data_IF_139109577300
#
_entry.id   IF_139109577300
#
_cell.length_a   1.000
_cell.length_b   1.000
_cell.length_c   1.000
_cell.angle_alpha   90.00
_cell.angle_beta   90.00
_cell.angle_gamma   90.00
#
_symmetry.space_group_name_H-M   'P 1'
#
loop_
_entity.id
_entity.type
_entity.pdbx_description
1 polymer ?
#
# COMPACT_ATOMS: atom_id res chain seq x y z
N UNK A 1 -59.15 -0.24 -17.56
CA UNK A 1 -59.84 1.02 -16.41
C UNK A 1 -60.45 1.50 -17.66
N UNK A 2 -61.43 2.82 -17.55
CA UNK A 2 -62.22 3.38 -18.44
C UNK A 2 -62.22 5.20 -17.49
N UNK A 3 -62.22 5.87 -18.30
CA UNK A 3 -62.47 7.83 -17.65
C UNK A 3 -63.48 7.98 -18.07
N UNK A 4 -64.95 8.94 -17.62
CA UNK A 4 -65.80 9.85 -18.34
C UNK A 4 -64.68 10.84 -19.13
N UNK A 5 -65.92 10.98 -20.38
CA UNK A 5 -65.50 12.31 -21.19
C UNK A 5 -66.55 13.21 -20.65
N UNK A 6 -65.82 14.03 -21.32
CA UNK A 6 -66.84 15.62 -21.03
C UNK A 6 -68.56 15.59 -20.75
N UNK A 7 -68.63 14.68 -21.55
CA UNK A 7 -70.43 14.20 -21.91
C UNK A 7 -70.99 13.10 -20.50
N UNK A 8 -69.76 12.54 -20.12
CA UNK A 8 -70.31 11.68 -18.53
C UNK A 8 -69.96 10.28 -19.54
N UNK A 9 -69.83 9.50 -20.40
CA UNK A 9 -69.63 8.50 -20.99
C UNK A 9 -68.52 7.75 -20.72
N UNK A 10 -68.51 6.65 -20.54
CA UNK A 10 -67.28 6.08 -19.61
C UNK A 10 -66.23 5.40 -21.15
N UNK A 11 -65.19 5.66 -21.25
CA UNK A 11 -64.33 5.70 -22.55
C UNK A 11 -63.35 4.86 -21.96
N UNK A 12 -62.90 3.59 -22.74
CA UNK A 12 -61.90 2.56 -22.13
C UNK A 12 -60.23 3.14 -22.79
N UNK A 13 -59.84 3.14 -22.07
CA UNK A 13 -58.24 3.43 -22.22
C UNK A 13 -57.41 2.93 -23.77
N UNK A 14 -57.98 1.97 -24.22
CA UNK A 14 -57.68 1.77 -25.30
C UNK A 14 -58.20 2.51 -26.55
N UNK A 15 -58.92 3.47 -26.87
CA UNK A 15 -59.36 4.06 -27.34
C UNK A 15 -58.62 5.10 -27.94
N UNK A 16 -57.86 5.51 -26.77
CA UNK A 16 -56.83 6.95 -26.98
C UNK A 16 -55.41 6.55 -26.67
N UNK A 17 -54.99 5.61 -26.30
CA UNK A 17 -53.90 4.82 -25.55
C UNK A 17 -53.18 4.24 -26.79
N UNK A 18 -52.06 4.21 -27.47
CA UNK A 18 -50.96 3.63 -28.34
C UNK A 18 -50.11 2.62 -27.15
N UNK A 19 -49.98 1.31 -27.32
CA UNK A 19 -48.46 1.05 -26.13
C UNK A 19 -47.71 0.54 -27.09
N UNK A 20 -46.81 1.17 -27.25
CA UNK A 20 -45.38 0.71 -27.71
C UNK A 20 -44.72 0.02 -26.91
N UNK A 21 -43.95 -1.54 -26.84
CA UNK A 21 -42.91 -1.22 -26.10
C UNK A 21 -41.50 -1.24 -26.78
N UNK A 22 -40.58 -0.04 -26.39
CA UNK A 22 -39.19 0.02 -26.26
C UNK A 22 -38.33 -0.15 -25.38
N UNK A 23 -37.23 -0.87 -25.76
CA UNK A 23 -36.43 -1.34 -24.94
C UNK A 23 -35.52 0.29 -24.11
N UNK A 24 -35.53 0.28 -22.83
CA UNK A 24 -35.16 1.52 -22.22
C UNK A 24 -34.42 0.66 -21.31
N UNK A 25 -33.38 1.44 -20.93
CA UNK A 25 -32.16 1.02 -20.19
C UNK A 25 -32.95 1.56 -18.65
N UNK A 26 -33.18 0.40 -17.68
CA UNK A 26 -33.34 0.53 -16.51
C UNK A 26 -33.24 1.43 -15.30
N UNK A 27 -31.42 1.92 -15.59
CA UNK A 27 -31.02 3.07 -14.87
C UNK A 27 -30.01 3.32 -15.92
N UNK A 28 -30.15 4.91 -15.53
CA UNK A 28 -28.58 5.39 -16.04
C UNK A 28 -28.20 5.76 -15.17
N UNK A 29 -26.78 5.35 -15.12
CA UNK A 29 -25.73 5.51 -14.40
C UNK A 29 -24.99 7.26 -14.39
N UNK A 30 -24.92 7.99 -13.92
CA UNK A 30 -23.78 8.89 -13.88
C UNK A 30 -23.05 9.42 -13.19
N UNK A 31 -22.10 9.49 -13.13
CA UNK A 31 -20.61 10.01 -12.35
C UNK A 31 -20.51 11.77 -12.96
N UNK A 32 -19.91 12.25 -11.88
CA UNK A 32 -19.26 13.70 -12.04
C UNK A 32 -20.42 14.22 -13.84
N UNK A 33 -21.81 14.45 -12.90
CA UNK A 33 -22.34 14.96 -14.08
C UNK A 33 -22.77 14.51 -15.66
N UNK A 34 -21.78 13.46 -16.24
CA UNK A 34 -21.71 12.71 -17.09
C UNK A 34 -22.24 11.13 -17.09
N UNK A 35 -23.11 11.02 -18.29
CA UNK A 35 -23.29 9.51 -18.33
C UNK A 35 -21.71 8.77 -18.22
N UNK A 36 -22.69 7.60 -17.74
CA UNK A 36 -21.36 6.82 -16.81
C UNK A 36 -21.54 5.21 -17.01
N UNK A 37 -20.53 4.42 -17.85
CA UNK A 37 -21.06 3.27 -17.37
C UNK A 37 -20.23 2.38 -16.51
N UNK A 38 -20.34 1.99 -15.13
CA UNK A 38 -19.73 1.83 -14.01
C UNK A 38 -19.26 0.18 -14.65
N UNK A 39 -17.83 0.05 -14.35
CA UNK A 39 -16.97 -1.18 -14.62
C UNK A 39 -16.62 -1.68 -13.44
N UNK A 40 -16.77 -3.05 -13.16
CA UNK A 40 -15.73 -3.40 -11.73
C UNK A 40 -15.38 -4.84 -12.28
N UNK A 41 -13.86 -4.53 -12.28
CA UNK A 41 -12.82 -5.35 -12.38
C UNK A 41 -11.67 -5.89 -11.39
N UNK A 42 -12.07 -7.14 -11.48
CA UNK A 42 -11.06 -7.48 -10.47
C UNK A 42 -9.43 -8.24 -10.66
N UNK A 43 -8.72 -8.12 -9.60
CA UNK A 43 -7.50 -8.27 -10.90
C UNK A 43 -6.85 -10.28 -11.03
N UNK A 44 -6.42 -10.57 -12.04
CA UNK A 44 -5.60 -11.86 -12.04
C UNK A 44 -4.97 -12.11 -10.91
N UNK A 45 -5.24 -13.48 -10.09
CA UNK A 45 -4.24 -13.84 -8.88
C UNK A 45 -2.70 -13.78 -9.33
N UNK A 46 -2.14 -12.84 -8.57
CA UNK A 46 -0.73 -12.66 -8.40
C UNK A 46 -0.58 -11.10 -9.20
N UNK A 47 -1.33 -10.61 -9.85
CA UNK A 47 -1.44 -9.49 -10.50
C UNK A 47 -1.34 -8.39 -8.89
N UNK A 48 -0.60 -7.27 -9.25
CA UNK A 48 -1.18 -6.11 -8.17
C UNK A 48 -2.12 -5.20 -8.67
N UNK A 49 -2.74 -4.65 -7.53
CA UNK A 49 -3.64 -3.61 -7.87
C UNK A 49 -3.32 -2.48 -9.01
N UNK A 50 -2.40 -2.15 -8.83
CA UNK A 50 -1.47 -1.01 -9.17
C UNK A 50 -1.45 -1.19 -10.30
N UNK A 51 -0.94 -3.04 -10.86
CA UNK A 51 -0.64 -3.00 -12.27
C UNK A 51 -1.95 -3.08 -12.66
N UNK A 52 -2.94 -3.90 -12.21
CA UNK A 52 -3.96 -3.87 -13.25
C UNK A 52 -4.91 -2.46 -13.33
N UNK A 53 -4.83 -1.40 -12.26
CA UNK A 53 -5.26 -0.19 -12.93
C UNK A 53 -4.54 0.40 -14.12
N UNK A 54 -3.13 -0.14 -14.54
CA UNK A 54 -2.32 0.51 -15.52
C UNK A 54 -2.44 -0.05 -16.88
N UNK A 55 -3.00 -1.62 -16.55
CA UNK A 55 -3.18 -2.22 -18.23
C UNK A 55 -4.42 -2.19 -18.25
N UNK A 56 -5.85 -1.47 -17.20
CA UNK A 56 -7.27 -0.77 -17.67
C UNK A 56 -7.18 0.20 -18.42
N UNK A 57 -6.32 1.46 -17.58
CA UNK A 57 -5.55 2.52 -18.30
C UNK A 57 -5.28 2.14 -19.63
N UNK A 58 -4.08 1.33 -19.96
CA UNK A 58 -3.99 0.58 -21.38
C UNK A 58 -5.12 0.39 -22.26
N UNK A 59 -5.96 -0.51 -22.03
CA UNK A 59 -7.24 -0.92 -22.25
C UNK A 59 -8.22 0.17 -23.20
N UNK A 60 -8.15 1.31 -22.17
CA UNK A 60 -9.12 2.09 -21.67
C UNK A 60 -8.56 3.35 -23.51
N UNK A 61 -6.96 3.49 -23.25
CA UNK A 61 -6.49 4.52 -24.41
C UNK A 61 -6.38 3.34 -25.75
N UNK A 62 -6.51 2.16 -25.53
CA UNK A 62 -6.38 1.16 -27.04
C UNK A 62 -7.99 1.66 -27.79
N UNK A 63 -8.72 0.53 -26.72
CA UNK A 63 -9.81 0.85 -27.43
C UNK A 63 -11.11 1.70 -27.14
N UNK A 64 -10.93 2.84 -26.39
CA UNK A 64 -12.36 3.85 -26.17
C UNK A 64 -11.69 4.75 -26.94
N UNK A 65 -10.00 5.36 -27.35
CA UNK A 65 -9.78 6.83 -27.98
C UNK A 65 -9.94 7.82 -26.93
N UNK A 66 -9.75 9.00 -27.67
CA UNK A 66 -9.75 10.36 -26.56
C UNK A 66 -11.31 10.71 -26.20
N UNK A 67 -12.14 10.49 -26.73
CA UNK A 67 -13.60 10.58 -26.87
C UNK A 67 -14.41 10.32 -25.38
N UNK A 68 -14.10 9.55 -24.63
CA UNK A 68 -14.21 8.84 -23.32
C UNK A 68 -13.45 9.41 -22.09
N UNK A 69 -13.70 10.08 -21.61
CA UNK A 69 -13.42 10.31 -20.23
C UNK A 69 -13.59 9.09 -19.34
N UNK A 70 -12.16 8.75 -18.35
CA UNK A 70 -12.35 7.92 -17.57
C UNK A 70 -12.09 8.21 -15.91
N UNK A 71 -12.48 7.67 -14.96
CA UNK A 71 -12.51 8.63 -13.43
C UNK A 71 -12.64 6.94 -12.62
N UNK A 72 -11.28 7.09 -12.12
CA UNK A 72 -11.28 6.16 -11.16
C UNK A 72 -12.26 5.90 -9.63
N UNK A 73 -12.78 5.37 -8.79
CA UNK A 73 -13.65 5.63 -7.99
C UNK A 73 -12.97 5.11 -6.82
N UNK A 74 -13.48 5.12 -5.59
CA UNK A 74 -13.67 4.26 -4.44
C UNK A 74 -11.77 3.53 -4.57
N UNK A 75 -11.31 2.60 -4.30
CA UNK A 75 -10.41 2.25 -3.74
C UNK A 75 -9.36 2.24 -4.65
N UNK A 76 -9.83 2.14 -6.11
CA UNK A 76 -8.62 2.70 -7.05
C UNK A 76 -8.24 4.12 -7.18
N UNK A 77 -9.12 5.00 -6.76
CA UNK A 77 -8.64 6.45 -6.49
C UNK A 77 -7.89 6.42 -5.25
N UNK A 78 -7.82 5.89 -4.21
CA UNK A 78 -7.14 6.77 -3.00
C UNK A 78 -6.17 5.65 -3.43
N UNK A 79 -5.69 4.40 -3.71
CA UNK A 79 -4.43 3.90 -4.42
C UNK A 79 -3.61 4.69 -5.39
N UNK A 80 -4.49 5.30 -6.38
CA UNK A 80 -3.78 6.17 -7.28
C UNK A 80 -3.03 7.83 -7.10
N UNK A 81 -4.22 8.13 -5.75
CA UNK A 81 -3.75 9.65 -4.82
C UNK A 81 -2.31 9.26 -3.82
N UNK A 82 -2.80 7.82 -3.59
CA UNK A 82 -1.75 7.64 -2.36
C UNK A 82 -0.13 7.20 -2.79
N UNK A 83 -0.12 6.50 -4.23
CA UNK A 83 1.14 6.40 -4.69
C UNK A 83 1.97 7.34 -4.47
N UNK A 84 1.87 8.55 -5.55
CA UNK A 84 2.44 9.72 -5.54
C UNK A 84 3.06 10.20 -4.00
N UNK A 85 1.81 10.45 -2.96
CA UNK A 85 2.18 11.04 -2.05
C UNK A 85 2.75 10.32 -1.02
N UNK A 86 2.83 8.89 -0.91
CA UNK A 86 3.45 7.76 0.12
C UNK A 86 5.29 8.07 -0.61
N UNK A 87 5.23 8.50 -1.61
CA UNK A 87 7.08 8.81 -2.24
C UNK A 87 7.75 9.97 -1.53
N UNK A 88 7.07 11.11 -1.92
CA UNK A 88 7.37 12.28 -1.06
C UNK A 88 7.65 12.03 -0.02
N UNK A 89 6.38 11.86 1.18
CA UNK A 89 6.51 11.55 2.88
C UNK A 89 7.74 10.99 2.95
N UNK A 90 7.89 9.58 2.40
CA UNK A 90 9.25 8.42 2.82
C UNK A 90 10.53 9.59 2.77
N UNK A 91 10.88 9.93 1.48
CA UNK A 91 11.75 10.86 1.65
C UNK A 91 11.72 12.03 2.05
N UNK A 92 10.69 12.40 2.48
CA UNK A 92 11.04 14.06 3.77
C UNK A 92 11.11 12.94 5.44
N UNK A 93 10.51 11.99 5.30
CA UNK A 93 11.15 11.30 6.57
C UNK A 93 12.10 10.53 6.83
N UNK A 94 13.00 10.27 5.78
CA UNK A 94 14.11 9.90 5.65
C UNK A 94 15.50 11.03 5.75
N UNK A 95 14.81 11.88 5.19
CA UNK A 95 15.85 13.43 5.13
C UNK A 95 15.88 14.00 6.59
N UNK A 96 14.21 14.06 7.35
CA UNK A 96 14.44 14.67 8.86
C UNK A 96 14.89 13.47 10.13
N UNK A 97 14.86 12.03 9.27
CA UNK A 97 15.59 11.23 10.29
C UNK A 97 16.85 11.10 10.10
N UNK A 98 17.49 11.36 8.82
CA UNK A 98 18.80 11.54 8.96
C UNK A 98 19.52 12.78 9.87
N UNK A 99 18.54 14.27 9.48
CA UNK A 99 19.04 15.31 10.09
C UNK A 99 18.48 15.40 11.78
N UNK A 100 18.00 14.93 12.31
CA UNK A 100 17.82 14.60 13.90
C UNK A 100 18.97 13.30 14.17
N UNK A 101 19.43 12.61 13.52
CA UNK A 101 20.43 11.61 13.77
C UNK A 101 22.06 12.41 13.57
N UNK A 102 21.75 13.45 12.82
CA UNK A 102 23.60 14.16 12.72
C UNK A 102 23.41 15.00 13.61
N UNK A 103 22.42 16.03 14.19
CA UNK A 103 22.20 16.83 15.34
C UNK A 103 22.19 15.88 16.44
N UNK A 104 21.85 14.78 17.13
CA UNK A 104 21.59 13.99 18.13
C UNK A 104 23.26 13.43 18.31
N UNK A 105 23.99 13.01 17.25
CA UNK A 105 25.48 12.47 17.20
C UNK A 105 26.92 13.44 16.79
N UNK A 106 26.47 14.68 16.93
CA UNK A 106 27.03 16.04 16.34
C UNK A 106 27.97 15.36 15.14
N UNK A 107 28.32 14.67 14.01
CA UNK A 107 28.41 13.87 13.61
C UNK A 107 28.09 13.86 11.92
N UNK A 108 28.46 14.15 11.22
CA UNK A 108 27.96 13.80 9.75
C UNK A 108 28.46 12.58 9.04
N UNK A 109 29.00 11.93 9.63
CA UNK A 109 29.48 10.89 9.15
C UNK A 109 29.20 9.27 9.76
N UNK A 110 28.20 9.36 10.72
CA UNK A 110 27.71 8.41 11.71
C UNK A 110 26.61 7.92 11.13
N UNK A 111 25.77 9.03 10.42
CA UNK A 111 24.18 8.73 9.81
C UNK A 111 24.37 8.49 8.92
N UNK A 112 25.41 8.54 8.27
CA UNK A 112 25.69 8.28 6.40
C UNK A 112 26.13 6.49 6.75
N UNK A 113 26.52 5.98 7.64
CA UNK A 113 27.00 4.46 8.04
C UNK A 113 26.14 3.50 7.67
N UNK A 114 24.85 3.89 9.09
CA UNK A 114 23.38 3.74 9.21
C UNK A 114 22.66 3.85 8.11
N UNK A 115 22.63 4.77 7.10
CA UNK A 115 21.72 4.89 5.79
C UNK A 115 22.40 3.88 5.16
N UNK A 116 23.78 3.59 4.71
CA UNK A 116 24.00 2.53 4.11
C UNK A 116 23.51 1.01 4.40
N UNK A 117 23.01 0.94 5.19
CA UNK A 117 22.73 -0.42 6.07
C UNK A 117 21.31 -0.23 5.04
N UNK A 118 20.32 0.42 5.04
CA UNK A 118 19.10 0.45 4.45
C UNK A 118 18.65 -0.01 3.04
N UNK A 119 19.45 0.13 1.97
CA UNK A 119 19.49 -0.80 1.08
C UNK A 119 19.56 -2.56 0.84
N UNK A 120 20.52 -2.98 2.05
CA UNK A 120 20.59 -4.26 1.64
C UNK A 120 19.26 -4.76 2.89
N UNK A 121 18.42 -3.93 4.04
CA UNK A 121 17.23 -4.35 4.35
C UNK A 121 16.38 -4.11 3.17
N UNK A 122 16.37 -3.14 2.57
CA UNK A 122 15.00 -3.28 1.45
C UNK A 122 15.36 -4.60 0.46
N UNK A 123 16.05 -4.75 0.10
CA UNK A 123 16.62 -5.91 -0.72
C UNK A 123 16.17 -7.34 -0.12
N UNK A 124 16.60 -7.26 1.36
CA UNK A 124 15.89 -8.41 1.50
C UNK A 124 14.55 -8.35 2.10
N UNK A 125 13.41 -7.31 1.83
CA UNK A 125 11.87 -7.35 1.85
C UNK A 125 12.00 -7.34 0.60
N UNK A 126 12.00 -7.40 -0.53
CA UNK A 126 11.83 -7.63 -1.53
C UNK A 126 12.33 -8.87 -1.86
N UNK A 127 12.62 -9.38 -1.73
CA UNK A 127 13.53 -10.77 -2.00
C UNK A 127 12.48 -11.79 -1.15
N UNK A 128 12.20 -11.44 0.05
CA UNK A 128 11.06 -11.65 0.78
C UNK A 128 9.83 -11.95 -0.04
N UNK A 129 9.42 -10.91 -0.41
CA UNK A 129 8.30 -10.53 -1.01
C UNK A 129 8.48 -11.06 -2.12
N UNK A 130 9.50 -11.41 -3.44
CA UNK A 130 9.57 -12.19 -4.11
C UNK A 130 9.34 -13.74 -3.99
N UNK A 131 10.20 -14.14 -2.86
CA UNK A 131 9.99 -15.88 -2.76
C UNK A 131 8.37 -16.42 -2.05
N UNK A 132 7.71 -15.47 -1.55
CA UNK A 132 6.33 -15.55 -1.05
C UNK A 132 5.42 -14.95 -2.05
N UNK A 133 5.81 -15.08 -3.59
CA UNK A 133 4.98 -14.34 -4.38
C UNK A 133 3.57 -13.71 -4.05
N UNK A 134 3.77 -12.42 -2.80
CA UNK A 134 2.88 -11.93 -2.59
C UNK A 134 2.88 -10.19 -3.59
N UNK A 135 1.98 -9.70 -3.39
CA UNK A 135 1.94 -7.85 -4.05
C UNK A 135 2.42 -6.99 -3.21
N UNK A 136 3.18 -6.55 -3.62
CA UNK A 136 3.06 -4.85 -2.35
C UNK A 136 2.36 -4.45 -2.39
N UNK A 137 1.37 -5.11 -0.60
CA UNK A 137 0.38 -4.44 -0.08
C UNK A 137 1.16 -3.18 0.63
N UNK A 138 -0.02 -2.35 1.29
CA UNK A 138 0.34 -1.62 2.19
C UNK A 138 0.80 -1.52 3.70
N UNK A 139 0.07 -3.43 3.55
CA UNK A 139 0.55 -4.14 4.95
C UNK A 139 1.94 -4.27 4.81
N UNK A 140 2.79 -4.58 3.46
CA UNK A 140 3.69 -4.73 2.68
C UNK A 140 4.74 -3.97 3.24
N UNK A 141 4.25 -2.06 2.84
CA UNK A 141 4.80 -1.12 3.03
C UNK A 141 5.08 -0.94 4.42
N UNK A 142 4.25 -1.24 5.19
CA UNK A 142 4.34 -0.57 6.95
C UNK A 142 5.42 -1.63 7.35
N UNK A 143 5.54 -3.20 6.36
CA UNK A 143 6.53 -3.93 7.10
C UNK A 143 7.94 -3.49 6.85
N UNK A 144 8.00 -3.12 5.58
CA UNK A 144 9.28 -2.99 4.87
C UNK A 144 9.59 -1.35 5.94
N UNK A 145 8.65 -0.27 5.74
CA UNK A 145 8.89 0.55 7.32
C UNK A 145 9.84 0.15 8.56
N UNK A 146 9.12 -0.85 9.07
CA UNK A 146 9.89 -1.51 10.19
C UNK A 146 10.89 -2.07 10.35
N UNK A 147 11.10 -2.72 9.31
CA UNK A 147 12.26 -3.38 8.61
C UNK A 147 13.53 -1.84 8.25
N UNK A 148 13.18 -0.86 8.04
CA UNK A 148 14.16 -0.09 7.50
C UNK A 148 14.44 0.47 9.06
N UNK A 149 13.59 1.04 10.05
CA UNK A 149 14.12 1.17 11.39
C UNK A 149 14.39 0.33 12.41
N UNK A 150 14.45 -1.15 12.19
CA UNK A 150 14.74 -2.36 13.05
C UNK A 150 16.34 -1.97 12.54
N UNK A 151 16.97 -2.33 11.00
CA UNK A 151 18.44 -2.10 10.87
C UNK A 151 18.81 -0.75 10.98
N UNK A 152 18.13 0.49 10.36
CA UNK A 152 19.28 1.63 10.83
C UNK A 152 19.45 1.69 12.37
N UNK A 153 18.41 1.05 13.27
CA UNK A 153 18.88 0.47 14.98
C UNK A 153 20.03 -0.15 15.34
N UNK A 154 19.93 -0.77 14.34
CA UNK A 154 21.10 -2.33 14.35
C UNK A 154 22.63 -1.26 14.14
N UNK A 155 22.46 -0.47 12.75
CA UNK A 155 23.39 -0.08 12.22
C UNK A 155 24.36 1.09 13.14
N UNK A 156 23.38 2.04 13.58
CA UNK A 156 23.78 3.09 14.30
C UNK A 156 24.50 2.66 15.41
N UNK A 157 24.05 1.80 16.07
CA UNK A 157 24.39 1.17 17.53
C UNK A 157 25.84 0.26 17.56
N UNK A 158 26.29 0.05 15.89
CA UNK A 158 27.92 -0.63 15.59
C UNK A 158 28.72 0.32 15.21
N UNK A 159 28.18 1.35 15.08
CA UNK A 159 28.52 2.42 14.22
C UNK A 159 29.35 3.65 15.47
N UNK A 160 28.30 3.98 17.00
CA UNK A 160 28.70 4.01 17.87
C UNK A 160 29.73 3.72 18.51
N UNK A 161 29.82 2.25 18.89
CA UNK A 161 30.33 1.71 19.56
C UNK A 161 32.02 1.56 18.47
N UNK A 162 32.06 1.67 17.77
CA UNK A 162 33.31 1.90 16.91
C UNK A 162 33.72 3.04 16.66
N UNK A 163 32.95 3.85 17.19
CA UNK A 163 33.93 5.28 17.34
C UNK A 163 34.14 5.89 18.98
N UNK A 164 33.38 4.77 19.51
CA UNK A 164 34.03 4.91 21.16
C UNK A 164 35.25 4.49 21.19
N UNK A 165 34.90 2.88 20.96
CA UNK A 165 36.79 2.20 20.87
C UNK A 165 38.02 2.84 19.64
N UNK A 166 37.29 4.25 19.26
CA UNK A 166 38.05 4.67 18.44
C UNK A 166 38.88 5.84 19.36
N UNK A 167 38.29 6.54 20.02
CA UNK A 167 38.47 7.56 21.18
C UNK A 167 39.45 6.84 21.86
N UNK A 168 39.18 5.41 22.63
CA UNK A 168 40.31 5.15 23.14
C UNK A 168 40.99 4.89 22.63
N UNK A 169 41.57 5.22 21.49
CA UNK A 169 43.08 4.94 21.15
C UNK A 169 43.21 3.30 19.76
N UNK A 170 42.17 3.43 19.69
CA UNK A 170 42.19 1.84 18.96
C UNK A 170 42.38 2.42 17.38
N UNK A 171 42.84 1.34 16.71
CA UNK A 171 42.67 1.42 15.20
C UNK A 171 41.37 1.30 14.20
N UNK A 172 41.21 1.65 13.60
CA UNK A 172 39.84 2.00 12.50
C UNK A 172 39.09 0.82 12.54
N UNK A 173 40.16 -0.44 12.26
CA UNK A 173 39.95 -2.21 11.87
C UNK A 173 39.68 -2.44 13.36
N UNK A 174 40.38 -2.42 13.93
CA UNK A 174 39.98 -3.13 15.33
C UNK A 174 38.86 -2.92 16.30
N UNK A 175 38.70 -1.04 16.06
CA UNK A 175 37.72 -0.44 16.87
C UNK A 175 36.36 -0.95 16.05
N UNK A 176 36.40 -1.38 14.89
CA UNK A 176 34.95 -2.08 13.79
C UNK A 176 34.86 -3.18 14.74
N UNK A 177 36.04 -4.22 14.84
CA UNK A 177 35.39 -5.83 14.71
C UNK A 177 35.33 -6.03 16.63
N UNK A 178 35.70 -5.22 17.33
CA UNK A 178 35.38 -5.04 18.56
C UNK A 178 34.39 -4.50 18.90
N UNK A 179 33.39 -3.45 18.42
CA UNK A 179 32.77 -3.09 18.20
C UNK A 179 31.39 -4.13 17.65
N UNK A 180 31.51 -5.03 16.84
CA UNK A 180 30.65 -5.96 15.83
C UNK A 180 30.55 -6.66 16.73
N UNK A 181 31.61 -7.39 17.57
CA UNK A 181 31.73 -8.43 18.81
C UNK A 181 30.86 -8.30 19.78
N UNK A 182 31.15 -7.17 20.88
CA UNK A 182 30.27 -6.88 21.50
C UNK A 182 28.31 -7.13 20.98
N UNK A 183 28.38 -6.06 20.25
CA UNK A 183 27.14 -5.82 19.64
C UNK A 183 26.10 -7.41 18.81
N UNK A 184 27.08 -8.15 18.07
CA UNK A 184 26.64 -9.82 17.76
C UNK A 184 25.50 -10.18 18.67
N UNK A 185 26.05 -10.43 20.00
CA UNK A 185 25.08 -11.17 20.61
C UNK A 185 23.62 -10.41 20.86
N UNK A 186 23.69 -9.02 21.25
CA UNK A 186 22.14 -8.37 21.25
C UNK A 186 21.57 -8.39 19.75
N UNK A 187 22.28 -8.13 18.76
CA UNK A 187 21.74 -7.99 17.31
C UNK A 187 20.84 -9.55 17.17
N UNK A 188 21.85 -10.61 17.00
CA UNK A 188 20.90 -12.09 16.99
C UNK A 188 20.06 -11.96 17.68
N UNK A 189 19.88 -11.65 19.14
CA UNK A 189 18.67 -11.94 19.72
C UNK A 189 17.55 -11.58 19.24
N UNK A 190 17.78 -9.67 19.34
CA UNK A 190 16.61 -8.98 18.71
C UNK A 190 16.22 -9.81 16.76
N UNK A 191 16.98 -10.19 16.34
CA UNK A 191 16.84 -10.34 15.15
C UNK A 191 15.85 -11.80 14.87
N UNK A 192 16.38 -12.52 15.68
CA UNK A 192 16.07 -13.93 15.86
C UNK A 192 14.58 -14.00 16.52
N UNK A 193 14.34 -13.17 17.51
CA UNK A 193 12.92 -13.23 18.13
C UNK A 193 12.02 -12.49 17.29
N UNK A 194 12.35 -11.73 16.05
CA UNK A 194 11.92 -11.06 15.07
C UNK A 194 11.35 -11.90 14.36
N UNK A 195 12.27 -12.67 13.75
CA UNK A 195 12.03 -13.92 12.82
C UNK A 195 10.59 -14.65 13.34
N UNK A 196 11.39 -15.63 14.53
CA UNK A 196 10.16 -16.44 15.07
C UNK A 196 9.24 -15.65 15.88
N UNK A 197 8.81 -14.35 15.50
CA UNK A 197 7.17 -13.74 15.95
C UNK A 197 6.92 -13.79 14.79
N UNK A 198 7.33 -13.08 13.39
CA UNK A 198 7.03 -13.09 12.47
C UNK A 198 6.04 -14.23 11.06
N UNK A 199 7.14 -15.55 11.51
CA UNK A 199 7.26 -16.83 11.04
C UNK A 199 5.77 -17.19 11.90
N UNK A 200 5.19 -17.04 13.09
CA UNK A 200 4.28 -17.80 13.59
C UNK A 200 3.29 -16.83 13.16
N UNK A 201 3.08 -15.47 12.72
CA UNK A 201 2.07 -15.22 11.87
C UNK A 201 1.30 -15.69 10.59
N UNK A 202 3.02 -15.96 9.69
CA UNK A 202 2.71 -16.54 8.84
C UNK A 202 2.21 -18.11 9.00
N UNK A 203 2.17 -18.52 10.01
CA UNK A 203 1.81 -19.99 10.24
C UNK A 203 0.06 -20.11 10.63
N UNK A 204 -0.40 -19.02 10.61
CA UNK A 204 -1.50 -19.36 11.59
C UNK A 204 -2.91 -19.54 10.76
N UNK A 205 -3.54 -20.73 11.15
CA UNK A 205 -4.30 -20.83 9.74
C UNK A 205 -5.36 -19.96 9.83
N UNK A 206 -6.34 -19.74 8.57
CA UNK A 206 -7.30 -18.59 8.19
C UNK A 206 -8.79 -18.42 9.41
N UNK A 207 -8.53 -19.39 10.43
CA UNK A 207 -9.92 -19.22 11.11
C UNK A 207 -10.02 -18.06 12.20
N UNK A 208 -8.58 -17.05 12.13
CA UNK A 208 -9.12 -15.63 12.99
C UNK A 208 -9.23 -14.37 12.65
N UNK A 209 -9.27 -14.79 10.93
CA UNK A 209 -9.72 -13.58 9.80
C UNK A 209 -11.16 -12.82 9.87
N UNK A 210 -12.02 -13.95 9.96
CA UNK A 210 -13.40 -13.79 10.38
C UNK A 210 -13.95 -13.62 11.28
N UNK A 211 -13.55 -13.46 12.35
CA UNK A 211 -13.94 -13.33 13.92
C UNK A 211 -13.94 -11.64 14.53
N UNK A 212 -13.53 -10.87 13.31
CA UNK A 212 -13.09 -9.50 13.72
C UNK A 212 -14.24 -8.68 12.75
N UNK A 213 -15.16 -9.34 11.55
CA UNK A 213 -15.97 -8.68 10.77
C UNK A 213 -17.10 -8.92 11.48
N UNK A 214 -17.82 -9.90 12.29
CA UNK A 214 -18.92 -9.91 12.78
C UNK A 214 -18.62 -9.52 14.56
N UNK A 215 -18.14 -8.54 14.19
CA UNK A 215 -18.15 -7.29 15.80
C UNK A 215 -19.76 -6.74 15.17
N UNK A 216 -20.71 -6.74 15.21
CA UNK A 216 -21.70 -5.74 15.39
C UNK A 216 -22.15 -5.71 17.04
N UNK A 217 -22.30 -4.38 17.90
CA UNK A 217 -22.38 -4.29 18.74
C UNK A 217 -23.92 -4.20 18.85
N UNK A 218 -24.48 -5.10 20.11
CA UNK A 218 -26.22 -4.71 20.33
C UNK A 218 -26.77 -3.65 20.34
#
# INVERSE_FOLDING_TARGET
MSVPNASGEMVPFSSFTRVEEQLGMDQINRYNMYSTAAVTCNVAPGSSSGEGIRQMESLIKEHLGDEFGYEWTSVAYQETQAGTTTTVVFVMALLVAFLVLAAQYESWTSPVAAVMGLPVALLGAMLGCYVMGTPVSIYTQIGIILLVALSAKNGILIVEFARDFRVQGNSIRDAAFQAGHIRLRPILMTSLAFVFGVSRCFLQPEQGREAVLHWEPP
#
